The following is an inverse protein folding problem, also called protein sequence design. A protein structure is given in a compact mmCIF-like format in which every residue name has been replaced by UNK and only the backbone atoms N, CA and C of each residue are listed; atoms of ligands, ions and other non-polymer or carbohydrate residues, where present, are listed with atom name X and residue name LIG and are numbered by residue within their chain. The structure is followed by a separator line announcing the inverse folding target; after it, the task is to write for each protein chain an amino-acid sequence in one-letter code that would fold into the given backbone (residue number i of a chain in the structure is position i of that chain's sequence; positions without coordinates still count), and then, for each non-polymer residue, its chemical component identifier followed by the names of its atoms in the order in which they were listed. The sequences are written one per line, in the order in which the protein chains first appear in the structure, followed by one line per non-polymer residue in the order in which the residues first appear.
data_IF_604072654491
#
_entry.id   IF_604072654491
#
_cell.length_a   1.000
_cell.length_b   1.000
_cell.length_c   1.000
_cell.angle_alpha   90.00
_cell.angle_beta   90.00
_cell.angle_gamma   90.00
#
_symmetry.space_group_name_H-M   'P 1'
#
loop_
_entity.id
_entity.type
_entity.pdbx_description
1 polymer ?
#
# COMPACT_ATOMS: atom_id res chain seq x y z
N UNK A 1 -41.46 -14.75 22.31
CA UNK A 1 -40.63 -13.84 21.24
C UNK A 1 -38.92 -13.94 21.91
N UNK A 2 -38.49 -15.34 20.87
CA UNK A 2 -36.98 -15.55 21.20
C UNK A 2 -36.31 -14.03 20.02
N UNK A 3 -35.27 -13.30 20.93
CA UNK A 3 -34.59 -12.77 20.56
C UNK A 3 -33.25 -13.51 19.80
N UNK A 4 -33.25 -13.16 18.24
CA UNK A 4 -32.40 -13.17 17.66
C UNK A 4 -31.18 -12.22 17.37
N UNK A 5 -30.66 -12.55 18.68
CA UNK A 5 -28.61 -11.92 18.47
C UNK A 5 -28.31 -12.38 17.42
N UNK A 6 -28.38 -11.15 16.53
CA UNK A 6 -26.91 -10.88 15.68
C UNK A 6 -25.39 -11.61 15.98
N UNK A 7 -25.67 -13.16 16.19
CA UNK A 7 -23.98 -13.00 16.51
C UNK A 7 -23.23 -12.98 14.91
N UNK A 8 -22.72 -11.52 14.96
CA UNK A 8 -21.65 -11.14 14.24
C UNK A 8 -20.80 -12.51 13.85
N UNK A 9 -20.61 -12.98 12.94
CA UNK A 9 -19.97 -13.53 12.52
C UNK A 9 -18.48 -13.47 11.54
N UNK A 10 -18.21 -13.65 13.12
CA UNK A 10 -16.45 -12.75 13.01
C UNK A 10 -15.69 -13.56 11.88
N UNK A 11 -14.78 -12.81 11.13
CA UNK A 11 -13.85 -14.36 10.35
C UNK A 11 -12.93 -14.82 11.43
N UNK A 12 -12.82 -16.22 11.26
CA UNK A 12 -11.78 -16.60 11.65
C UNK A 12 -10.44 -15.85 11.61
N UNK A 13 -9.54 -16.09 12.89
CA UNK A 13 -8.04 -15.67 12.94
C UNK A 13 -7.27 -16.38 12.01
N UNK A 14 -6.93 -16.72 10.84
CA UNK A 14 -6.08 -17.57 10.38
C UNK A 14 -4.70 -17.02 9.74
N UNK A 15 -4.67 -15.39 9.78
CA UNK A 15 -2.95 -15.03 9.91
C UNK A 15 -2.43 -15.21 10.77
N UNK A 16 -1.46 -15.82 10.89
CA UNK A 16 -0.51 -15.39 11.59
C UNK A 16 0.91 -14.93 11.39
N UNK A 17 1.63 -14.56 12.24
CA UNK A 17 2.85 -13.49 11.87
C UNK A 17 3.62 -13.51 10.33
N UNK A 18 3.93 -14.72 10.01
CA UNK A 18 4.22 -14.99 8.73
C UNK A 18 3.17 -14.54 7.56
N UNK A 19 2.60 -14.57 7.88
CA UNK A 19 1.27 -14.34 6.27
C UNK A 19 1.10 -12.57 6.74
N UNK A 20 1.07 -12.08 7.68
CA UNK A 20 0.91 -10.45 8.41
C UNK A 20 2.42 -10.04 7.38
N UNK A 21 3.73 -10.39 7.68
CA UNK A 21 5.07 -10.17 7.20
C UNK A 21 4.74 -10.16 5.51
N UNK A 22 4.41 -11.33 4.86
CA UNK A 22 4.11 -11.18 3.82
C UNK A 22 3.52 -10.60 2.97
N UNK A 23 2.59 -10.31 3.72
CA UNK A 23 1.23 -9.08 3.21
C UNK A 23 2.38 -7.98 3.15
N UNK A 24 2.57 -7.15 4.10
CA UNK A 24 3.17 -6.03 4.32
C UNK A 24 4.30 -6.01 3.94
N UNK A 25 5.75 -6.74 3.28
CA UNK A 25 6.25 -6.92 2.44
C UNK A 25 6.35 -6.83 1.13
N UNK A 26 4.87 -7.68 0.78
CA UNK A 26 4.58 -7.89 -0.69
C UNK A 26 4.17 -5.93 -1.21
N UNK A 27 3.62 -5.43 -0.31
CA UNK A 27 3.15 -4.11 -0.73
C UNK A 27 4.43 -3.34 -0.56
N UNK A 28 4.95 -2.98 0.38
CA UNK A 28 6.59 -2.27 0.50
C UNK A 28 7.64 -2.76 -0.70
N UNK A 29 7.90 -4.35 -0.80
CA UNK A 29 8.84 -4.72 -1.59
C UNK A 29 8.86 -4.33 -2.96
N UNK A 30 6.96 -4.43 -3.48
CA UNK A 30 6.71 -3.93 -4.62
C UNK A 30 7.18 -2.42 -4.60
N UNK A 31 6.79 -1.52 -4.15
CA UNK A 31 7.56 -0.14 -4.39
C UNK A 31 8.73 -0.01 -5.17
N UNK A 32 10.34 -0.85 -4.98
CA UNK A 32 10.94 -0.29 -5.61
C UNK A 32 11.17 -0.57 -7.01
N UNK A 33 10.15 -1.15 -7.46
CA UNK A 33 9.99 -1.79 -9.17
C UNK A 33 9.82 0.03 -9.83
N UNK A 34 8.66 0.55 -9.36
CA UNK A 34 8.35 2.23 -9.78
C UNK A 34 9.20 2.79 -8.64
N UNK A 35 9.79 2.78 -7.99
CA UNK A 35 10.73 4.14 -7.16
C UNK A 35 12.02 4.25 -7.84
N UNK A 36 12.76 3.16 -7.48
CA UNK A 36 13.78 3.35 -7.50
C UNK A 36 14.54 3.76 -8.91
N UNK A 37 14.20 3.69 -10.07
CA UNK A 37 14.84 4.36 -11.02
C UNK A 37 14.38 5.85 -11.30
N UNK A 38 13.25 5.87 -10.49
CA UNK A 38 12.27 7.93 -10.49
C UNK A 38 13.39 8.65 -9.37
N UNK A 39 14.06 7.90 -8.06
CA UNK A 39 14.57 8.32 -7.66
C UNK A 39 16.10 8.61 -7.91
N UNK A 40 16.62 7.39 -8.52
CA UNK A 40 17.97 7.60 -8.85
C UNK A 40 17.90 8.41 -10.12
N UNK A 41 17.11 8.83 -11.13
CA UNK A 41 17.73 10.21 -11.82
C UNK A 41 17.48 11.41 -11.29
N UNK A 42 16.82 11.78 -10.30
CA UNK A 42 17.06 12.89 -9.57
C UNK A 42 18.43 13.01 -7.97
N UNK A 43 18.40 12.07 -7.85
CA UNK A 43 19.37 11.49 -7.03
C UNK A 43 20.98 11.43 -7.46
N UNK A 44 20.97 10.82 -8.02
CA UNK A 44 22.08 10.19 -8.86
C UNK A 44 22.74 8.98 -7.94
N UNK A 45 23.99 9.38 -7.57
CA UNK A 45 25.06 8.88 -6.81
C UNK A 45 24.53 9.18 -5.32
N UNK A 46 23.42 9.86 -4.87
CA UNK A 46 23.13 9.77 -3.60
C UNK A 46 21.73 9.20 -3.37
N UNK A 47 21.51 8.30 -4.39
CA UNK A 47 20.59 7.42 -3.92
C UNK A 47 20.66 6.56 -2.87
N UNK A 48 21.75 5.56 -2.36
CA UNK A 48 21.48 5.52 -1.26
C UNK A 48 21.14 6.21 0.09
N UNK A 49 21.75 7.14 -0.05
CA UNK A 49 21.53 8.24 0.95
C UNK A 49 19.85 8.69 1.25
N UNK A 50 19.35 8.81 -0.07
CA UNK A 50 18.15 8.86 0.63
C UNK A 50 17.07 8.14 0.44
N UNK A 51 17.54 6.62 0.18
CA UNK A 51 16.79 6.09 0.43
C UNK A 51 16.95 5.52 2.16
N UNK A 52 18.02 5.52 2.92
CA UNK A 52 18.60 5.57 4.39
C UNK A 52 17.67 6.51 5.06
N UNK A 53 17.76 7.79 4.27
CA UNK A 53 16.97 8.63 5.34
C UNK A 53 15.56 8.41 5.50
N UNK A 54 14.75 8.07 4.33
CA UNK A 54 13.48 7.56 3.43
C UNK A 54 13.24 6.43 4.57
N UNK A 55 13.82 5.43 5.10
CA UNK A 55 14.02 4.26 5.64
C UNK A 55 13.89 4.41 6.97
N UNK A 56 14.77 5.75 7.37
CA UNK A 56 14.62 5.81 8.92
C UNK A 56 13.14 6.81 9.43
N UNK A 57 12.67 7.20 8.32
CA UNK A 57 11.17 7.85 8.47
C UNK A 57 10.26 6.85 8.22
N UNK A 58 10.36 5.88 7.74
CA UNK A 58 9.43 4.40 7.57
C UNK A 58 9.00 3.82 8.55
N UNK A 59 10.80 3.55 9.75
CA UNK A 59 10.93 2.99 10.85
C UNK A 59 10.22 3.60 11.96
N UNK A 60 10.67 5.06 12.36
CA UNK A 60 9.29 5.59 12.86
C UNK A 60 8.11 5.69 12.73
N UNK A 61 7.82 5.74 11.39
CA UNK A 61 6.30 5.15 10.78
C UNK A 61 5.71 3.98 11.48
N UNK A 62 6.40 3.13 10.94
CA UNK A 62 6.25 1.90 11.77
C UNK A 62 5.79 1.30 13.29
N UNK A 63 6.93 2.07 13.88
CA UNK A 63 7.22 1.61 15.77
C UNK A 63 5.47 2.79 15.95
N UNK A 64 5.11 3.68 15.45
CA UNK A 64 3.81 4.45 16.03
C UNK A 64 2.72 3.91 15.53
N UNK A 65 2.79 2.95 14.14
CA UNK A 65 1.69 2.39 13.82
C UNK A 65 1.50 0.92 14.40
N UNK A 66 2.74 0.31 15.04
CA UNK A 66 3.10 -0.65 15.79
C UNK A 66 1.99 -0.32 17.50
N UNK A 67 2.07 0.59 17.91
CA UNK A 67 2.08 1.04 19.08
C UNK A 67 0.44 1.27 19.01
N UNK A 68 0.02 2.52 18.27
CA UNK A 68 -1.64 2.75 17.71
C UNK A 68 -2.29 1.21 17.44
N UNK A 69 -1.34 -0.02 17.09
CA UNK A 69 -2.81 -0.93 16.65
C UNK A 69 -2.76 -1.83 17.54
N UNK A 70 -1.48 -1.56 18.55
CA UNK A 70 -1.72 -2.35 19.73
C UNK A 70 -2.78 -1.83 21.20
N UNK A 71 -2.58 -0.70 21.02
CA UNK A 71 -3.81 0.29 21.34
C UNK A 71 -4.93 0.06 21.11
N UNK A 72 -5.14 -0.16 19.82
CA UNK A 72 -6.30 -0.04 19.03
C UNK A 72 -6.70 -1.38 18.00
N UNK A 73 -7.12 -2.08 18.30
CA UNK A 73 -7.08 -3.27 17.86
C UNK A 73 -8.55 -3.49 16.81
N UNK A 74 -8.67 -2.01 16.11
CA UNK A 74 -9.48 -2.33 15.15
C UNK A 74 -8.58 -2.05 13.83
N UNK A 75 -9.90 -2.85 12.51
CA UNK A 75 -9.29 -3.32 11.25
C UNK A 75 -9.79 -1.70 10.92
N UNK A 76 -8.78 -0.64 10.92
CA UNK A 76 -8.68 0.67 10.42
C UNK A 76 -7.63 1.79 10.27
N UNK A 77 -6.73 1.33 10.66
CA UNK A 77 -4.95 1.99 10.54
C UNK A 77 -5.51 3.36 10.66
N UNK A 78 -4.68 4.15 10.00
CA UNK A 78 -4.74 5.59 9.81
C UNK A 78 -5.84 6.37 10.74
N UNK A 79 -7.06 5.55 9.54
CA UNK A 79 -8.53 5.97 10.26
C UNK A 79 -9.15 5.88 11.37
N UNK A 80 -9.00 5.37 11.93
CA UNK A 80 -8.77 4.50 13.51
C UNK A 80 -8.32 5.51 14.33
N UNK A 81 -6.69 5.56 14.22
CA UNK A 81 -6.17 6.39 14.94
C UNK A 81 -6.51 7.98 14.56
N UNK A 82 -6.78 8.23 13.96
CA UNK A 82 -7.70 9.62 13.50
C UNK A 82 -8.54 9.77 14.36
N UNK A 83 -9.48 9.53 14.58
CA UNK A 83 -10.81 8.91 14.83
C UNK A 83 -10.71 8.93 16.53
N UNK A 84 -9.47 7.99 17.40
CA UNK A 84 -9.21 8.68 18.80
C UNK A 84 -8.80 9.42 19.16
N UNK A 85 -7.59 10.05 17.95
CA UNK A 85 -7.03 10.85 18.62
C UNK A 85 -7.67 12.41 18.07
N UNK A 86 -8.44 12.41 17.10
CA UNK A 86 -9.18 13.79 16.83
C UNK A 86 -10.86 13.94 17.16
N UNK A 87 -10.73 13.33 15.63
CA UNK A 87 -12.71 13.30 15.36
C UNK A 87 -12.48 12.78 14.34
N UNK A 88 -14.33 12.55 13.81
CA UNK A 88 -14.93 11.73 12.83
C UNK A 88 -14.36 12.42 11.30
N UNK A 89 -14.08 14.15 11.50
CA UNK A 89 -13.58 14.49 10.20
C UNK A 89 -12.78 14.53 9.96
N UNK A 90 -11.55 14.84 10.66
CA UNK A 90 -10.21 14.34 10.72
C UNK A 90 -10.11 12.62 10.33
N UNK A 91 -10.56 11.61 10.38
CA UNK A 91 -10.96 10.28 10.73
C UNK A 91 -11.04 10.11 9.06
N UNK A 92 -12.41 11.18 8.34
CA UNK A 92 -13.07 10.58 7.21
C UNK A 92 -11.58 11.41 6.40
N UNK A 93 -11.04 12.57 6.26
CA UNK A 93 -9.90 12.77 5.65
C UNK A 93 -8.93 12.04 5.82
N UNK A 94 -8.54 11.26 6.46
CA UNK A 94 -7.68 10.17 6.31
C UNK A 94 -7.57 9.00 5.70
N UNK A 95 -9.04 8.75 6.00
CA UNK A 95 -9.63 7.27 4.89
C UNK A 95 -9.96 7.69 3.74
N UNK A 96 -10.37 8.57 3.24
CA UNK A 96 -10.06 9.34 1.64
C UNK A 96 -8.81 9.45 1.31
N UNK A 97 -7.75 10.56 2.19
CA UNK A 97 -6.25 10.00 1.66
C UNK A 97 -5.71 8.83 1.38
N UNK A 98 -6.22 7.65 2.18
CA UNK A 98 -5.74 6.53 2.54
C UNK A 98 -6.52 5.68 0.80
N UNK A 99 -7.69 5.92 0.55
CA UNK A 99 -7.87 5.48 -0.49
C UNK A 99 -7.67 5.61 -1.76
N UNK A 100 -7.54 6.92 -2.18
CA UNK A 100 -6.71 7.79 -2.90
C UNK A 100 -5.43 7.43 -3.25
N UNK A 101 -4.55 7.15 -2.16
CA UNK A 101 -3.26 6.62 -2.21
C UNK A 101 -3.46 5.04 -2.79
N UNK A 102 -4.71 4.13 -2.33
CA UNK A 102 -4.36 2.77 -2.86
C UNK A 102 -4.48 2.93 -4.27
N UNK A 103 -5.58 3.63 -5.00
CA UNK A 103 -6.06 4.20 -6.20
C UNK A 103 -4.83 4.24 -7.32
N UNK A 104 -3.97 5.46 -6.50
CA UNK A 104 -2.41 5.93 -7.19
C UNK A 104 -1.84 4.53 -7.06
N UNK A 105 -1.85 3.69 -6.14
CA UNK A 105 -0.59 2.49 -6.05
C UNK A 105 -0.49 1.10 -6.87
N UNK A 106 -2.34 0.98 -7.43
CA UNK A 106 -2.71 0.07 -8.15
C UNK A 106 -2.48 0.44 -9.35
N UNK A 107 -2.80 1.88 -9.76
CA UNK A 107 -2.60 2.92 -10.88
C UNK A 107 -0.93 2.37 -11.24
N UNK A 108 0.00 2.72 -10.73
CA UNK A 108 1.19 2.54 -10.99
C UNK A 108 1.55 1.66 -11.30
N UNK A 109 1.44 0.51 -10.09
CA UNK A 109 1.56 -0.34 -10.04
C UNK A 109 1.57 -1.16 -11.85
N UNK A 110 0.03 -1.35 -12.15
CA UNK A 110 -0.43 -1.95 -13.10
C UNK A 110 0.48 -1.74 -14.41
N UNK A 111 0.73 0.00 -14.61
CA UNK A 111 1.20 0.71 -15.59
C UNK A 111 2.62 0.13 -15.92
N UNK A 112 3.60 -0.10 -14.60
CA UNK A 112 4.55 -0.64 -14.68
C UNK A 112 4.96 -2.04 -15.29
N UNK A 113 3.58 -3.02 -14.99
CA UNK A 113 3.76 -4.24 -15.59
C UNK A 113 4.29 -4.25 -16.69
N UNK A 114 3.92 -3.41 -18.25
CA UNK A 114 4.20 -4.24 -19.05
C UNK A 114 5.41 -3.23 -19.85
N UNK A 115 5.67 -2.18 -19.02
CA UNK A 115 6.98 -1.70 -19.22
C UNK A 115 8.07 -2.38 -18.62
N UNK A 116 8.64 -3.48 -17.55
CA UNK A 116 8.95 -4.39 -17.39
C UNK A 116 9.05 -5.89 -18.40
N UNK A 117 7.80 -6.04 -18.66
CA UNK A 117 7.79 -7.15 -19.65
C UNK A 117 8.21 -6.97 -20.79
N UNK A 118 8.34 -5.42 -21.42
CA UNK A 118 9.12 -5.00 -22.46
C UNK A 118 10.37 -5.30 -22.88
N UNK A 119 10.96 -6.26 -21.79
CA UNK A 119 12.46 -6.98 -22.09
C UNK A 119 12.00 -7.93 -23.42
N UNK A 120 10.59 -8.83 -23.33
CA UNK A 120 10.51 -9.84 -23.64
C UNK A 120 10.11 -9.51 -25.28
N UNK A 121 9.22 -8.18 -25.16
CA UNK A 121 8.24 -8.11 -26.47
C UNK A 121 8.51 -6.42 -26.13
N UNK A 122 9.08 -5.18 -26.76
CA UNK A 122 9.26 -4.18 -27.05
C UNK A 122 8.27 -3.30 -27.62
N UNK A 123 6.98 -3.52 -27.93
CA UNK A 123 6.11 -2.80 -27.97
C UNK A 123 4.92 -2.44 -26.83
N UNK A 124 4.94 -3.88 -25.91
CA UNK A 124 4.76 -2.95 -24.53
C UNK A 124 5.34 -1.99 -24.04
N UNK A 125 6.24 -1.56 -24.51
CA UNK A 125 6.78 0.11 -24.06
C UNK A 125 6.57 1.48 -24.66
N UNK A 126 5.18 0.82 -25.58
CA UNK A 126 4.84 2.15 -26.20
C UNK A 126 3.18 2.14 -26.37
N UNK A 127 2.75 3.20 -26.41
CA UNK A 127 1.29 3.64 -26.74
C UNK A 127 1.08 3.14 -27.88
N UNK A 128 -0.18 1.92 -27.98
CA UNK A 128 -1.36 2.25 -27.37
C UNK A 128 -1.12 0.75 -26.26
N UNK A 129 0.04 -0.22 -26.45
CA UNK A 129 -0.03 -1.66 -25.74
C UNK A 129 0.40 -1.54 -23.93
N UNK A 130 0.93 -0.45 -23.47
CA UNK A 130 1.57 -0.32 -22.18
C UNK A 130 -0.04 0.28 -21.75
N UNK A 131 -0.87 0.84 -22.19
CA UNK A 131 -2.20 1.12 -21.82
C UNK A 131 -3.31 -0.16 -21.51
N UNK A 132 -3.20 -0.69 -22.40
CA UNK A 132 -4.19 -1.76 -22.73
C UNK A 132 -3.91 -3.32 -21.71
N UNK A 133 -2.10 -3.53 -21.85
CA UNK A 133 -2.04 -4.19 -21.19
C UNK A 133 -2.05 -3.77 -19.32
N UNK A 134 -1.96 -2.72 -18.96
CA UNK A 134 -2.04 -2.30 -17.81
C UNK A 134 -3.34 -1.94 -17.51
N UNK A 135 -4.53 -1.71 -18.20
CA UNK A 135 -5.72 -1.71 -18.03
C UNK A 135 -6.34 -3.32 -17.72
N UNK A 136 -5.95 -4.26 -18.50
CA UNK A 136 -6.27 -5.82 -18.32
C UNK A 136 -5.51 -6.19 -17.45
N UNK A 137 -4.35 -5.96 -16.19
CA UNK A 137 -3.95 -5.90 -15.57
C UNK A 137 -4.50 -5.70 -14.06
N UNK A 138 -5.60 -4.68 -14.10
CA UNK A 138 -6.28 -3.68 -13.42
C UNK A 138 -7.62 -4.86 -12.86
N UNK A 139 -8.01 -5.61 -14.46
CA UNK A 139 -9.51 -6.58 -14.47
C UNK A 139 -9.31 -7.69 -13.39
N UNK A 140 -8.05 -8.09 -13.72
CA UNK A 140 -7.74 -9.80 -13.46
C UNK A 140 -7.79 -9.95 -12.07
#
# INVERSE_FOLDING_TARGET
MPRRRRQQAGLERVLGTPALFSTAYGNVGSSIYYALGFVASYALGLTPIVFLITGLIFAATAATYAEGTVRYPEAGGSASFARHAFNELVSFGAAWAQMLNYIITIAISAFFVPHYLSIFWEPLNRNPWDVIVGAAVIVV
#
